data_IF_174848269366
#
_entry.id   IF_174848269366
#
_cell.length_a   1.000
_cell.length_b   1.000
_cell.length_c   1.000
_cell.angle_alpha   90.00
_cell.angle_beta   90.00
_cell.angle_gamma   90.00
#
_symmetry.space_group_name_H-M   'P 1'
#
loop_
_entity.id
_entity.type
_entity.pdbx_description
1 polymer ?
#
# COMPACT_ATOMS: atom_id res chain seq x y z
N UNK A 1 28.27 22.54 -25.67
CA UNK A 1 28.71 21.90 -24.49
C UNK A 1 27.63 21.64 -24.38
N UNK A 2 27.18 19.86 -24.32
CA UNK A 2 26.00 19.61 -23.64
C UNK A 2 25.72 19.23 -22.36
N UNK A 3 25.24 19.87 -21.11
CA UNK A 3 25.13 19.94 -20.05
C UNK A 3 24.84 18.39 -19.45
N UNK A 4 25.20 17.58 -18.78
CA UNK A 4 24.87 16.52 -18.40
C UNK A 4 23.53 16.31 -17.32
N UNK A 5 22.73 16.18 -17.76
CA UNK A 5 21.58 15.69 -16.54
C UNK A 5 22.26 15.30 -15.21
N UNK A 6 22.21 16.03 -14.28
CA UNK A 6 22.32 15.01 -12.84
C UNK A 6 21.09 14.57 -12.83
N UNK A 7 21.25 13.21 -12.97
CA UNK A 7 20.16 12.20 -12.29
C UNK A 7 20.19 12.33 -10.77
N UNK A 8 19.92 12.93 -10.02
CA UNK A 8 19.66 12.92 -8.37
C UNK A 8 18.75 11.22 -7.82
N UNK A 9 19.83 10.39 -7.65
CA UNK A 9 19.11 9.27 -7.00
C UNK A 9 19.06 8.90 -6.02
N UNK A 10 17.91 9.69 -5.44
CA UNK A 10 17.04 9.28 -4.04
C UNK A 10 17.06 8.16 -3.52
N UNK A 11 18.83 7.66 -2.62
CA UNK A 11 18.46 6.00 -1.90
C UNK A 11 18.02 6.62 -0.43
N UNK A 12 16.31 5.86 -0.82
CA UNK A 12 16.00 6.39 0.45
C UNK A 12 15.93 4.70 1.05
N UNK A 13 16.77 5.09 2.45
CA UNK A 13 17.09 3.81 3.18
C UNK A 13 15.90 3.57 3.96
N UNK A 14 14.86 2.84 3.38
CA UNK A 14 13.92 2.33 4.31
C UNK A 14 14.62 0.60 5.21
N UNK A 15 14.55 1.29 6.91
CA UNK A 15 14.07 0.53 7.57
C UNK A 15 13.62 -1.12 7.40
N UNK A 16 13.96 -1.74 7.20
CA UNK A 16 13.31 -3.59 6.83
C UNK A 16 12.11 -3.34 7.68
N UNK A 17 12.21 -3.38 8.52
CA UNK A 17 11.01 -3.52 9.79
C UNK A 17 9.87 -2.76 9.29
N UNK A 18 10.24 -1.46 8.17
CA UNK A 18 8.96 -0.81 7.78
C UNK A 18 8.63 -1.36 7.08
N UNK A 19 9.34 -2.48 6.08
CA UNK A 19 8.66 -2.94 4.75
C UNK A 19 7.59 -4.19 5.42
N UNK A 20 8.22 -4.78 6.80
CA UNK A 20 7.97 -5.61 6.64
C UNK A 20 6.42 -5.57 7.78
N UNK A 21 6.20 -4.38 8.46
CA UNK A 21 5.21 -3.93 9.05
C UNK A 21 4.14 -3.37 7.52
N UNK A 22 4.30 -2.73 6.51
CA UNK A 22 3.55 -2.58 5.26
C UNK A 22 2.79 -3.66 4.92
N UNK A 23 3.89 -4.73 4.77
CA UNK A 23 3.32 -5.98 3.73
C UNK A 23 1.99 -6.59 5.28
N UNK A 24 2.58 -6.76 6.40
CA UNK A 24 1.61 -7.42 7.10
C UNK A 24 0.25 -6.28 7.26
N UNK A 25 0.13 -5.20 6.95
CA UNK A 25 -0.92 -4.51 7.23
C UNK A 25 -1.76 -4.74 5.95
N UNK A 26 -1.28 -4.89 4.38
CA UNK A 26 -1.72 -5.57 3.15
C UNK A 26 -2.24 -6.70 2.81
N UNK A 27 -1.51 -7.65 4.12
CA UNK A 27 -1.70 -8.91 4.10
C UNK A 27 -3.46 -9.12 4.58
N UNK A 28 -3.26 -8.45 6.01
CA UNK A 28 -4.55 -8.47 7.24
C UNK A 28 -5.68 -7.57 6.25
N UNK A 29 -5.23 -6.60 5.71
CA UNK A 29 -6.59 -5.46 4.69
C UNK A 29 -7.09 -7.14 3.98
N UNK A 30 -6.43 -7.45 3.11
CA UNK A 30 -6.76 -9.14 2.20
C UNK A 30 -7.45 -9.40 2.74
N UNK A 31 -7.54 -10.47 3.99
CA UNK A 31 -8.13 -11.17 4.74
C UNK A 31 -9.13 -10.99 5.44
N UNK A 32 -8.98 -9.33 5.75
CA UNK A 32 -10.23 -8.88 6.59
C UNK A 32 -11.40 -8.72 5.57
N UNK A 33 -11.19 -8.49 4.33
CA UNK A 33 -11.70 -7.86 3.50
C UNK A 33 -12.74 -9.06 2.65
N UNK A 34 -11.64 -10.22 2.56
CA UNK A 34 -11.84 -11.69 1.84
C UNK A 34 -13.28 -11.94 3.20
N UNK A 35 -13.28 -12.26 4.14
CA UNK A 35 -14.07 -12.89 4.81
C UNK A 35 -15.64 -11.89 5.21
N UNK A 36 -15.36 -10.46 4.79
CA UNK A 36 -16.33 -9.50 4.65
C UNK A 36 -17.26 -9.79 3.82
N UNK A 37 -16.70 -10.24 2.48
CA UNK A 37 -17.05 -10.46 1.34
C UNK A 37 -18.41 -11.71 1.57
N UNK A 38 -17.08 -13.00 1.87
CA UNK A 38 -17.37 -14.04 1.85
C UNK A 38 -18.90 -14.66 3.52
N UNK A 39 -18.69 -13.72 4.34
CA UNK A 39 -19.49 -13.79 4.65
C UNK A 39 -20.93 -13.43 4.16
N UNK A 40 -20.79 -12.18 3.52
CA UNK A 40 -22.26 -11.96 2.74
C UNK A 40 -22.41 -12.75 1.62
N UNK A 41 -21.79 -13.02 0.92
CA UNK A 41 -21.95 -13.74 -0.17
C UNK A 41 -21.97 -15.01 -0.34
N UNK A 42 -21.57 -15.84 0.78
CA UNK A 42 -21.41 -17.14 1.02
C UNK A 42 -20.66 -18.01 -0.37
N UNK A 43 -19.09 -17.70 -1.17
CA UNK A 43 -19.09 -17.76 -2.20
C UNK A 43 -17.25 -17.11 -2.90
N UNK A 44 -16.77 -18.26 -2.67
CA UNK A 44 -15.47 -18.05 -2.61
C UNK A 44 -14.57 -17.11 -3.72
N UNK A 45 -15.38 -17.40 -4.92
CA UNK A 45 -15.34 -16.44 -6.30
C UNK A 45 -15.30 -15.02 -6.12
N UNK A 46 -16.86 -15.14 -5.32
CA UNK A 46 -17.47 -13.31 -4.83
C UNK A 46 -16.20 -13.26 -4.07
N UNK A 47 -15.88 -13.51 -2.81
CA UNK A 47 -14.79 -12.90 -1.80
C UNK A 47 -13.53 -12.74 -2.44
N UNK A 48 -12.99 -13.13 -3.61
CA UNK A 48 -11.64 -13.41 -3.80
C UNK A 48 -11.80 -11.77 -5.09
N UNK A 49 -12.90 -12.05 -5.40
CA UNK A 49 -13.24 -10.55 -6.70
C UNK A 49 -13.51 -9.11 -5.75
N UNK A 50 -13.97 -9.45 -4.62
CA UNK A 50 -14.74 -8.54 -3.40
C UNK A 50 -13.14 -7.98 -2.83
N UNK A 51 -12.24 -8.88 -2.31
CA UNK A 51 -10.97 -8.71 -1.91
C UNK A 51 -10.45 -7.88 -2.93
N UNK A 52 -9.88 -8.22 -3.81
CA UNK A 52 -9.58 -7.45 -4.52
C UNK A 52 -9.43 -6.11 -5.08
N UNK A 53 -10.91 -5.88 -5.36
CA UNK A 53 -11.20 -4.98 -5.57
C UNK A 53 -11.29 -4.04 -4.50
N UNK A 54 -11.56 -4.63 -2.94
CA UNK A 54 -11.39 -3.73 -1.87
C UNK A 54 -10.01 -2.92 -1.69
N UNK A 55 -8.78 -4.24 -1.75
CA UNK A 55 -7.37 -3.78 -1.36
C UNK A 55 -7.20 -2.59 -2.59
N UNK A 56 -7.51 -2.57 -3.58
CA UNK A 56 -7.63 -1.60 -5.04
C UNK A 56 -7.97 -0.17 -4.25
N UNK A 57 -9.51 -0.22 -3.85
CA UNK A 57 -10.14 0.82 -3.60
C UNK A 57 -9.56 1.39 -2.59
N UNK A 58 -8.82 0.79 -1.28
CA UNK A 58 -8.16 1.12 -0.18
C UNK A 58 -6.67 1.89 -0.76
N UNK A 59 -5.88 1.55 -1.85
CA UNK A 59 -4.86 2.30 -2.18
C UNK A 59 -5.29 3.86 -2.84
N UNK A 60 -6.35 3.26 -3.85
CA UNK A 60 -7.11 4.39 -4.67
C UNK A 60 -7.84 5.79 -3.52
N UNK A 61 -7.95 5.28 -2.42
CA UNK A 61 -8.42 6.54 -1.75
C UNK A 61 -7.25 7.12 -1.38
N UNK A 62 -7.50 8.50 -1.43
CA UNK A 62 -6.77 9.95 -1.18
C UNK A 62 -6.37 10.26 -0.14
N UNK A 63 -5.30 9.24 0.27
CA UNK A 63 -4.73 9.65 1.93
C UNK A 63 -4.59 10.87 2.26
N UNK A 64 -5.34 11.98 3.25
CA UNK A 64 -4.48 12.83 3.62
C UNK A 64 -2.98 13.13 3.67
N UNK A 65 -2.31 13.90 2.79
CA UNK A 65 -1.18 13.51 3.06
C UNK A 65 -0.48 14.45 4.21
N UNK A 66 -0.51 13.47 5.24
CA UNK A 66 0.25 14.41 6.60
C UNK A 66 1.59 13.89 6.32
N UNK A 67 2.14 14.57 5.45
CA UNK A 67 4.05 14.71 5.10
C UNK A 67 4.28 15.19 6.59
N UNK A 68 4.62 14.62 7.56
CA UNK A 68 5.66 15.43 8.31
C UNK A 68 7.11 14.89 7.65
N UNK A 69 7.33 15.81 7.01
CA UNK A 69 8.67 15.91 6.49
C UNK A 69 9.83 16.07 7.82
N UNK A 70 9.85 15.08 8.50
CA UNK A 70 11.28 14.86 9.33
C UNK A 70 12.30 15.65 8.52
N UNK A 71 12.77 16.92 8.82
CA UNK A 71 13.72 18.53 8.62
C UNK A 71 14.97 17.51 9.21
N UNK A 72 16.16 17.14 8.16
CA UNK A 72 17.08 16.92 8.42
C UNK A 72 18.03 17.49 9.26
N UNK A 73 18.41 17.39 9.80
CA UNK A 73 19.71 18.43 10.64
C UNK A 73 21.02 16.76 11.25
#
# INVERSE_FOLDING_TARGET
MKIKDKQIIFFYTVKGSTIKRVILLDILLGTVMYYVVDMVASSTIIAMIGSFIGTEGVKRLPRPINRRIITVT
#
